data_IF_145942309450
#
_entry.id   IF_145942309450
#
_cell.length_a   1.000
_cell.length_b   1.000
_cell.length_c   1.000
_cell.angle_alpha   90.00
_cell.angle_beta   90.00
_cell.angle_gamma   90.00
#
_symmetry.space_group_name_H-M   'P 1'
#
loop_
_entity.id
_entity.type
_entity.pdbx_description
1 polymer ?
#
# COMPACT_ATOMS: atom_id res chain seq x y z
N UNK A 1 -12.76 8.53 19.37
CA UNK A 1 -11.91 9.24 19.06
C UNK A 1 -10.39 8.85 19.53
N UNK A 2 -9.49 8.46 18.68
CA UNK A 2 -7.89 7.93 19.29
C UNK A 2 -6.98 9.30 19.20
N UNK A 3 -7.52 10.04 19.07
CA UNK A 3 -7.17 11.73 19.70
C UNK A 3 -7.90 12.36 20.87
N UNK A 4 -6.88 13.32 21.17
CA UNK A 4 -7.52 14.45 22.37
C UNK A 4 -7.99 13.69 23.73
N UNK A 5 -7.28 12.94 24.16
CA UNK A 5 -7.46 12.46 25.49
C UNK A 5 -6.67 13.60 26.49
N UNK A 6 -7.68 14.10 27.27
CA UNK A 6 -7.53 15.16 28.38
C UNK A 6 -7.39 16.48 27.52
N UNK A 7 -7.54 17.14 26.39
CA UNK A 7 -7.54 17.90 25.50
C UNK A 7 -5.86 18.29 24.76
N UNK A 8 -5.32 16.91 24.98
CA UNK A 8 -3.77 17.22 24.37
C UNK A 8 -3.62 16.83 22.65
N UNK A 9 -4.75 16.94 22.75
CA UNK A 9 -4.65 16.57 20.64
C UNK A 9 -3.90 17.44 19.44
N UNK A 10 -3.76 18.65 19.75
CA UNK A 10 -2.37 19.74 19.40
C UNK A 10 -1.30 19.23 19.52
N UNK A 11 -0.77 19.01 20.66
CA UNK A 11 0.21 18.23 21.13
C UNK A 11 0.43 17.00 20.62
N UNK A 12 -0.85 16.24 20.75
CA UNK A 12 -0.30 14.74 19.72
C UNK A 12 -0.02 14.63 18.70
N UNK A 13 -0.71 16.13 17.81
CA UNK A 13 -0.46 15.69 16.43
C UNK A 13 1.02 16.25 16.14
N UNK A 14 1.47 17.33 16.94
CA UNK A 14 2.98 17.37 16.52
C UNK A 14 3.90 16.75 17.07
N UNK A 15 3.85 15.90 18.06
CA UNK A 15 4.41 14.75 18.10
C UNK A 15 4.43 13.62 16.94
N UNK A 16 3.45 13.64 16.16
CA UNK A 16 3.18 12.73 15.08
C UNK A 16 3.83 13.28 14.02
N UNK A 17 3.67 14.41 13.71
CA UNK A 17 3.49 14.98 12.22
C UNK A 17 5.15 15.92 12.49
N UNK A 18 5.77 16.41 13.54
CA UNK A 18 6.38 17.03 13.31
C UNK A 18 6.31 18.70 13.28
N UNK A 19 6.92 19.29 11.67
CA UNK A 19 6.60 20.21 11.33
C UNK A 19 5.31 20.45 10.45
N UNK A 20 4.83 19.60 10.30
CA UNK A 20 3.47 19.57 9.69
C UNK A 20 2.19 20.01 10.09
N UNK A 21 2.20 20.11 11.73
CA UNK A 21 1.22 20.80 12.72
C UNK A 21 1.86 21.51 13.88
N UNK A 22 1.71 23.04 13.24
CA UNK A 22 2.38 24.06 14.30
C UNK A 22 1.49 24.53 15.37
N UNK A 23 1.02 25.43 15.38
CA UNK A 23 -0.17 26.56 16.33
C UNK A 23 -1.59 26.12 16.03
N UNK A 24 -1.75 25.08 15.17
CA UNK A 24 -3.25 25.19 14.48
C UNK A 24 -4.30 24.83 16.20
N UNK A 25 -5.69 25.12 15.94
CA UNK A 25 -6.45 25.21 16.87
C UNK A 25 -6.62 23.54 16.59
N UNK A 26 -6.74 22.62 17.35
CA UNK A 26 -7.04 20.80 17.10
C UNK A 26 -8.28 21.33 16.19
N UNK A 27 -9.43 22.02 16.85
CA UNK A 27 -10.85 21.72 16.73
C UNK A 27 -11.24 21.92 14.91
N UNK A 28 -10.08 22.39 14.33
CA UNK A 28 -9.97 22.80 12.56
C UNK A 28 -9.85 21.14 12.22
N UNK A 29 -8.78 20.71 13.02
CA UNK A 29 -8.91 19.79 12.07
C UNK A 29 -9.47 18.11 12.53
N UNK A 30 -10.20 18.41 13.26
CA UNK A 30 -11.33 17.00 13.94
C UNK A 30 -11.80 16.15 12.64
N UNK A 31 -12.80 17.30 11.82
CA UNK A 31 -12.80 16.52 10.61
C UNK A 31 -12.08 15.51 10.03
N UNK A 32 -11.14 15.97 9.36
CA UNK A 32 -10.28 15.46 8.68
C UNK A 32 -9.52 14.29 9.87
N UNK A 33 -9.29 14.25 10.78
CA UNK A 33 -8.89 13.17 11.81
C UNK A 33 -10.50 12.17 11.42
N UNK A 34 -11.50 12.31 11.41
CA UNK A 34 -12.27 11.56 11.31
C UNK A 34 -12.27 10.83 10.04
N UNK A 35 -12.43 11.54 8.60
CA UNK A 35 -12.51 11.15 7.36
C UNK A 35 -11.14 10.03 7.38
N UNK A 36 -10.30 10.59 7.80
CA UNK A 36 -8.79 9.90 7.54
C UNK A 36 -9.12 8.68 8.60
N UNK A 37 -9.31 8.81 9.52
CA UNK A 37 -9.71 7.50 10.74
C UNK A 37 -10.83 6.65 9.49
N UNK A 38 -11.55 7.23 9.22
CA UNK A 38 -12.83 6.25 8.70
C UNK A 38 -11.83 5.62 6.98
N UNK A 39 -11.24 6.24 6.26
CA UNK A 39 -10.46 5.39 5.24
C UNK A 39 -9.01 4.51 5.85
N UNK A 40 -8.73 5.33 6.49
CA UNK A 40 -7.93 3.83 7.13
C UNK A 40 -8.22 2.74 7.73
N UNK A 41 -9.77 2.47 8.46
CA UNK A 41 -10.23 1.60 8.90
C UNK A 41 -10.90 1.00 7.76
N UNK A 42 -11.26 1.23 6.37
CA UNK A 42 -11.53 0.71 5.35
C UNK A 42 -10.35 -0.51 4.90
N UNK A 43 -8.86 0.67 5.13
CA UNK A 43 -7.96 -0.44 4.72
C UNK A 43 -7.62 -1.12 5.74
N UNK A 44 -7.46 -1.48 6.69
CA UNK A 44 -7.25 -2.22 8.09
C UNK A 44 -8.39 -2.81 8.94
N UNK A 45 -9.60 -2.20 8.58
CA UNK A 45 -10.52 -3.09 9.61
C UNK A 45 -11.34 -2.03 10.84
N UNK A 46 -12.18 -1.78 10.70
CA UNK A 46 -12.52 -1.32 11.92
C UNK A 46 -12.26 -1.71 13.25
N UNK A 47 -12.11 -3.45 13.54
CA UNK A 47 -11.73 -3.99 14.36
C UNK A 47 -10.44 -3.21 15.13
N UNK A 48 -9.51 -3.17 13.66
CA UNK A 48 -8.26 -2.71 14.54
C UNK A 48 -8.09 -1.50 15.13
N UNK A 49 -8.86 -0.51 14.45
CA UNK A 49 -9.23 1.00 14.83
C UNK A 49 -9.63 0.74 16.29
N UNK A 50 -10.75 0.01 16.78
CA UNK A 50 -11.74 0.20 17.68
C UNK A 50 -10.43 -0.72 18.93
N UNK A 51 -10.04 -1.61 18.52
CA UNK A 51 -8.80 -2.07 19.68
C UNK A 51 -7.75 -0.71 19.81
N UNK A 52 -7.16 -0.15 18.71
CA UNK A 52 -6.16 0.70 19.38
C UNK A 52 -6.91 1.98 19.93
N UNK A 53 -8.35 2.47 19.66
CA UNK A 53 -8.97 3.31 20.22
C UNK A 53 -9.35 3.02 21.75
N UNK A 54 -9.46 1.76 22.21
CA UNK A 54 -10.21 1.02 23.35
C UNK A 54 -8.34 1.21 24.39
N UNK A 55 -7.26 0.84 23.78
CA UNK A 55 -5.91 0.87 24.52
C UNK A 55 -5.48 2.59 24.47
N UNK A 56 -5.80 3.35 23.63
CA UNK A 56 -5.38 4.68 23.89
C UNK A 56 -6.28 5.40 25.36
N UNK A 57 -7.42 4.86 25.22
CA UNK A 57 -8.31 5.41 26.76
C UNK A 57 -8.04 4.82 27.63
N UNK A 58 -7.75 3.66 27.68
CA UNK A 58 -7.29 2.56 28.60
C UNK A 58 -5.39 2.14 28.94
N UNK A 59 -4.63 3.15 28.88
CA UNK A 59 -3.33 2.33 28.72
C UNK A 59 -2.71 1.77 29.72
N UNK A 60 -3.50 1.99 31.00
CA UNK A 60 -3.50 1.33 32.52
C UNK A 60 -3.76 0.23 32.45
N UNK A 61 -4.70 -0.50 31.61
CA UNK A 61 -5.10 -1.65 31.54
C UNK A 61 -3.46 -2.93 31.31
N UNK A 62 -3.95 -4.25 31.68
CA UNK A 62 -2.82 -5.02 31.43
C UNK A 62 -3.44 -5.60 30.06
N UNK A 63 -2.36 -5.93 29.32
CA UNK A 63 -1.88 -6.15 28.42
C UNK A 63 -2.02 -5.49 27.01
N UNK A 64 -2.27 -4.25 27.60
CA UNK A 64 -2.86 -2.86 26.16
C UNK A 64 -1.29 -2.83 25.71
N UNK A 65 -1.20 -2.90 24.28
CA UNK A 65 0.14 -2.84 23.54
C UNK A 65 -0.35 -0.87 22.85
N UNK A 66 0.87 -0.16 23.50
CA UNK A 66 0.61 1.31 23.33
C UNK A 66 1.41 1.08 21.86
N UNK A 67 1.83 0.13 21.17
CA UNK A 67 2.70 0.28 20.28
C UNK A 67 1.51 0.54 18.95
N UNK A 68 0.54 -0.33 19.25
CA UNK A 68 -0.30 -0.30 18.04
C UNK A 68 -0.73 0.86 17.76
N UNK A 69 -0.97 1.87 19.10
CA UNK A 69 -2.05 2.67 19.27
C UNK A 69 -0.97 4.13 18.56
N UNK A 70 0.25 4.71 18.33
CA UNK A 70 0.94 5.14 17.64
C UNK A 70 1.12 4.76 16.33
N UNK A 71 1.53 3.32 16.08
CA UNK A 71 1.15 3.31 14.73
C UNK A 71 -0.34 3.26 13.85
N UNK A 72 -1.32 3.42 14.68
CA UNK A 72 -2.71 3.62 13.90
C UNK A 72 -2.93 5.41 13.70
N UNK A 73 -2.36 6.22 14.97
CA UNK A 73 -2.59 7.55 14.76
C UNK A 73 -1.80 8.44 13.74
N UNK A 74 -0.59 7.86 13.42
CA UNK A 74 0.39 8.01 12.85
C UNK A 74 0.11 8.27 11.17
N UNK A 75 -0.53 7.37 10.67
CA UNK A 75 -1.12 7.32 9.44
C UNK A 75 -2.45 8.16 9.39
N UNK A 76 -3.53 8.35 10.34
CA UNK A 76 -4.58 9.69 10.39
C UNK A 76 -3.68 10.85 10.80
N UNK A 77 -2.73 10.52 11.57
CA UNK A 77 -2.52 12.44 11.51
C UNK A 77 -2.01 13.22 10.78
N UNK A 78 -1.29 12.26 9.91
CA UNK A 78 -0.31 12.70 8.69
C UNK A 78 -1.75 13.16 7.38
N UNK A 79 -2.08 12.37 7.22
CA UNK A 79 -3.19 12.64 5.95
C UNK A 79 -4.33 13.53 6.33
N UNK A 80 -4.65 13.98 7.71
CA UNK A 80 -5.62 14.93 8.17
C UNK A 80 -5.36 15.92 8.12
N UNK A 81 -3.23 16.48 8.56
CA UNK A 81 -2.53 17.25 8.74
C UNK A 81 -2.49 17.53 7.24
N UNK A 82 -2.39 16.97 5.99
CA UNK A 82 -2.01 17.23 4.73
C UNK A 82 -3.04 17.83 4.13
N UNK A 83 -4.55 17.42 4.39
CA UNK A 83 -5.64 18.29 4.26
C UNK A 83 -6.10 19.14 4.24
N UNK A 84 -5.77 19.47 6.05
CA UNK A 84 -5.47 20.69 6.59
C UNK A 84 -4.70 21.82 5.64
N UNK A 85 -3.83 21.53 5.80
CA UNK A 85 -2.84 22.47 5.19
C UNK A 85 -3.12 22.92 3.51
N UNK A 86 -3.89 21.66 2.64
CA UNK A 86 -4.57 21.83 1.33
C UNK A 86 -5.52 22.75 1.42
N UNK A 87 -6.28 22.69 2.66
CA UNK A 87 -7.31 23.80 2.43
C UNK A 87 -7.09 25.07 3.16
N UNK A 88 -5.90 25.04 3.91
CA UNK A 88 -5.31 26.33 4.49
C UNK A 88 -4.79 27.12 3.81
N UNK A 89 -4.09 26.59 2.58
CA UNK A 89 -3.75 27.56 1.02
C UNK A 89 -4.22 28.48 0.81
N UNK A 90 -5.75 28.14 0.66
CA UNK A 90 -6.92 29.55 0.65
C UNK A 90 -7.92 29.89 1.17
N UNK A 91 -7.45 31.08 1.89
CA UNK A 91 -8.73 31.62 2.98
C UNK A 91 -10.15 31.70 1.80
N UNK A 92 -10.64 31.22 2.96
CA UNK A 92 -12.43 31.04 2.12
C UNK A 92 -12.94 32.14 2.86
N UNK A 93 -13.83 33.44 2.24
CA UNK A 93 -14.43 34.12 2.89
C UNK A 93 -15.71 34.36 2.19
N UNK A 94 -16.94 35.31 2.84
CA UNK A 94 -18.33 35.12 2.09
C UNK A 94 -17.97 35.91 0.46
N UNK A 95 -16.96 36.45 -0.14
CA UNK A 95 -16.82 37.15 -1.46
C UNK A 95 -15.78 35.88 -2.09
N UNK A 96 -15.27 34.73 -1.97
CA UNK A 96 -14.63 34.32 -2.64
C UNK A 96 -13.22 33.98 -1.49
N UNK A 97 -12.43 32.81 -2.77
CA UNK A 97 -11.39 32.16 -2.26
C UNK A 97 -9.72 33.27 -2.68
N UNK A 98 -9.46 33.79 -1.47
CA UNK A 98 -8.22 34.33 -1.18
C UNK A 98 -6.74 33.73 -1.20
N UNK A 99 -5.66 34.43 -1.74
CA UNK A 99 -4.29 34.46 -1.20
C UNK A 99 -4.32 34.90 0.26
N UNK A 100 -3.90 34.82 1.14
CA UNK A 100 -3.36 35.82 2.35
C UNK A 100 -2.19 36.07 2.54
N UNK A 101 -1.90 37.33 2.15
CA UNK A 101 -0.09 37.37 2.16
C UNK A 101 -0.02 38.90 3.31
N UNK A 102 1.19 38.78 3.93
CA UNK A 102 1.49 39.33 5.25
C UNK A 102 0.98 41.05 4.15
N UNK A 103 0.78 41.79 4.65
CA UNK A 103 0.68 43.15 4.15
C UNK A 103 2.01 44.32 3.98
N UNK A 104 2.91 43.56 4.94
CA UNK A 104 4.14 44.04 5.75
C UNK A 104 5.13 43.55 4.54
N UNK A 105 4.89 42.61 3.66
CA UNK A 105 6.01 42.34 2.86
C UNK A 105 6.74 41.22 3.68
N UNK A 106 6.46 41.07 4.85
CA UNK A 106 7.08 39.90 5.94
C UNK A 106 7.38 38.45 5.21
N UNK A 107 6.18 37.88 4.62
CA UNK A 107 5.91 36.75 4.29
C UNK A 107 5.44 36.65 2.34
N UNK A 108 6.62 35.90 1.65
CA UNK A 108 5.95 35.53 0.39
C UNK A 108 5.38 34.30 0.39
N UNK A 109 4.74 34.41 -0.42
CA UNK A 109 4.08 33.15 -0.82
C UNK A 109 4.79 32.24 -1.68
N UNK A 110 4.46 30.33 -1.38
CA UNK A 110 5.20 29.95 -2.08
C UNK A 110 4.82 29.60 -3.43
N UNK A 111 5.94 28.95 -4.60
CA UNK A 111 5.63 28.82 -5.97
C UNK A 111 4.82 27.46 -5.76
N UNK A 112 3.67 27.10 -6.60
CA UNK A 112 2.99 26.07 -7.06
C UNK A 112 4.00 24.92 -6.77
N UNK A 113 4.74 24.50 -7.67
CA UNK A 113 6.01 23.46 -7.34
C UNK A 113 6.53 23.17 -5.85
N UNK A 114 7.10 24.37 -5.29
CA UNK A 114 6.74 24.17 -3.52
C UNK A 114 5.53 23.31 -3.08
N UNK A 115 4.29 23.69 -3.23
CA UNK A 115 4.06 22.88 -2.50
C UNK A 115 3.54 21.47 -2.80
N UNK A 116 3.59 21.41 -4.50
CA UNK A 116 3.10 20.26 -5.23
C UNK A 116 4.41 19.33 -4.51
N UNK A 117 5.97 19.76 -4.09
CA UNK A 117 7.19 19.32 -3.78
C UNK A 117 6.74 18.24 -2.12
N UNK A 118 6.12 19.38 -1.42
CA UNK A 118 5.70 19.26 0.11
C UNK A 118 4.49 18.44 0.23
N UNK A 119 3.51 18.38 -0.40
CA UNK A 119 2.27 17.67 -0.92
C UNK A 119 2.47 16.18 -0.76
N UNK A 120 3.53 15.75 -2.07
CA UNK A 120 4.12 14.93 -2.48
C UNK A 120 5.02 14.03 -1.49
N UNK A 121 6.09 14.56 -0.78
CA UNK A 121 6.69 14.24 0.66
C UNK A 121 5.73 13.77 1.34
N UNK A 122 4.74 14.94 2.18
CA UNK A 122 3.52 14.51 3.24
C UNK A 122 2.82 13.20 2.97
N UNK A 123 2.87 12.98 1.67
CA UNK A 123 1.56 11.89 1.13
C UNK A 123 2.71 10.55 0.82
N UNK A 124 4.11 10.73 0.85
CA UNK A 124 4.92 9.32 1.01
C UNK A 124 5.20 9.17 2.25
N UNK A 125 5.21 10.17 3.28
CA UNK A 125 5.30 9.88 4.86
C UNK A 125 4.13 9.06 5.23
N UNK A 126 2.79 9.37 4.72
CA UNK A 126 1.82 8.40 4.67
C UNK A 126 1.61 7.42 4.80
N UNK A 127 1.95 7.25 3.47
CA UNK A 127 1.58 5.89 3.06
C UNK A 127 3.15 5.18 3.71
N UNK A 128 4.49 5.26 3.97
CA UNK A 128 5.09 4.74 4.87
C UNK A 128 4.56 4.28 6.33
N UNK A 129 3.94 5.43 6.51
CA UNK A 129 3.57 5.23 7.81
C UNK A 129 1.92 4.08 7.94
N UNK A 130 1.43 3.78 6.87
CA UNK A 130 0.62 2.74 6.94
C UNK A 130 1.31 1.32 6.26
N UNK A 131 2.43 1.44 5.39
CA UNK A 131 2.97 -0.01 5.06
C UNK A 131 3.79 0.10 6.66
N UNK A 132 3.80 0.64 7.71
CA UNK A 132 4.86 0.71 9.04
C UNK A 132 3.29 -0.42 9.73
N UNK A 133 2.08 -0.04 9.99
CA UNK A 133 0.85 0.19 10.44
C UNK A 133 0.69 -1.65 10.13
N UNK A 134 0.49 -2.30 8.60
CA UNK A 134 0.24 -2.97 8.06
C UNK A 134 1.64 -4.64 8.57
N UNK A 135 2.85 -4.23 8.25
CA UNK A 135 3.62 -4.72 9.06
C UNK A 135 3.66 -4.89 10.14
N UNK A 136 3.22 -4.05 10.84
CA UNK A 136 3.17 -4.24 12.69
C UNK A 136 2.02 -5.57 12.55
N UNK A 137 0.97 -5.00 12.10
CA UNK A 137 -0.42 -6.09 12.22
C UNK A 137 -0.31 -7.65 11.61
N UNK A 138 0.73 -7.53 10.65
CA UNK A 138 1.12 -8.89 10.13
C UNK A 138 1.68 -9.68 11.13
N UNK A 139 3.20 -8.78 11.65
CA UNK A 139 3.54 -9.64 12.68
C UNK A 139 2.96 -9.77 13.97
N UNK A 140 2.53 -9.20 14.22
CA UNK A 140 1.89 -9.62 15.71
C UNK A 140 0.64 -10.67 15.30
N UNK A 141 0.09 -10.96 14.16
CA UNK A 141 -0.71 -11.61 14.01
C UNK A 141 -2.33 -11.41 14.92
N UNK A 142 -2.85 -10.02 14.94
CA UNK A 142 -3.71 -9.91 15.58
C UNK A 142 -4.87 -10.07 15.32
N UNK A 143 -5.83 -10.74 16.25
CA UNK A 143 -7.02 -11.18 15.59
C UNK A 143 -7.71 -10.49 14.87
N UNK A 144 -8.17 -8.97 15.59
CA UNK A 144 -8.66 -7.86 14.68
C UNK A 144 -8.44 -7.76 13.23
N UNK A 145 -7.11 -7.53 13.26
CA UNK A 145 -6.47 -8.12 11.57
C UNK A 145 -6.61 -9.30 10.86
N UNK A 146 -6.13 -10.23 11.51
CA UNK A 146 -6.30 -11.71 10.91
C UNK A 146 -7.94 -12.28 10.41
N UNK A 147 -8.85 -11.40 11.01
CA UNK A 147 -10.43 -11.50 11.24
C UNK A 147 -10.88 -10.26 9.97
N UNK A 148 -10.32 -10.00 9.70
CA UNK A 148 -10.55 -9.24 8.13
C UNK A 148 -10.52 -9.45 7.27
N UNK A 149 -11.30 -9.24 5.70
CA UNK A 149 -11.73 -9.16 4.79
C UNK A 149 -10.65 -8.89 3.70
N UNK A 150 -9.83 -7.97 4.33
CA UNK A 150 -8.76 -7.90 3.50
C UNK A 150 -7.01 -8.81 3.56
N UNK A 151 -7.04 -8.83 5.17
CA UNK A 151 -6.20 -10.23 4.90
C UNK A 151 -6.46 -11.67 4.95
N UNK A 152 -7.80 -11.99 4.91
CA UNK A 152 -8.43 -13.21 4.48
C UNK A 152 -8.14 -13.24 2.71
N UNK A 153 -8.36 -12.74 2.14
CA UNK A 153 -8.67 -12.28 0.65
C UNK A 153 -7.11 -12.08 0.26
N UNK A 154 -6.25 -11.84 1.03
CA UNK A 154 -4.75 -11.79 0.53
C UNK A 154 -4.21 -13.19 0.93
N UNK A 155 -4.32 -14.16 2.18
CA UNK A 155 -4.37 -15.44 2.62
C UNK A 155 -4.77 -16.67 1.57
N UNK A 156 -5.80 -15.99 0.20
CA UNK A 156 -6.39 -16.61 -0.64
C UNK A 156 -5.36 -16.58 -1.73
N UNK A 157 -4.19 -16.06 -2.05
CA UNK A 157 -3.42 -16.03 -2.60
C UNK A 157 -1.96 -16.67 -2.52
N UNK A 158 -1.33 -16.69 -3.80
CA UNK A 158 -0.12 -17.70 -3.83
C UNK A 158 1.04 -16.31 -3.30
N UNK A 159 0.87 -15.24 -3.70
CA UNK A 159 1.41 -14.25 -3.19
C UNK A 159 0.77 -13.38 -2.45
N UNK A 160 1.17 -13.17 -1.08
CA UNK A 160 0.03 -13.06 0.30
C UNK A 160 0.70 -12.00 1.36
N UNK A 161 1.58 -10.71 1.25
CA UNK A 161 1.80 -9.86 1.23
C UNK A 161 2.70 -9.19 0.60
N UNK A 162 3.42 -8.01 0.79
CA UNK A 162 3.90 -6.78 -0.16
C UNK A 162 5.43 -6.99 0.13
N UNK A 163 5.88 -7.82 1.37
CA UNK A 163 7.28 -7.94 1.20
C UNK A 163 7.62 -9.24 0.46
N UNK A 164 6.97 -10.57 0.65
CA UNK A 164 6.84 -11.74 -0.62
C UNK A 164 6.45 -11.02 -2.06
N UNK A 165 5.59 -9.96 -2.52
CA UNK A 165 5.08 -9.76 -3.69
C UNK A 165 6.98 -8.84 -3.89
N UNK A 166 7.58 -8.10 -3.60
CA UNK A 166 8.53 -7.54 -3.62
C UNK A 166 10.27 -8.02 -4.43
N UNK A 167 9.60 -9.78 -3.60
CA UNK A 167 11.02 -10.66 -4.22
C UNK A 167 10.44 -10.84 -5.84
N UNK A 168 9.51 -11.04 -6.48
CA UNK A 168 8.98 -11.00 -7.63
C UNK A 168 8.77 -9.85 -8.56
N UNK A 169 8.36 -8.78 -8.13
CA UNK A 169 8.70 -7.49 -8.70
C UNK A 169 8.74 -6.60 -7.69
N UNK A 170 9.68 -5.25 -7.69
CA UNK A 170 9.93 -4.24 -7.10
C UNK A 170 8.84 -3.57 -6.57
N UNK A 171 8.19 -3.61 -5.76
CA UNK A 171 7.32 -2.39 -4.70
C UNK A 171 7.51 -1.55 -3.51
N UNK A 172 9.34 -1.82 -3.86
CA UNK A 172 9.71 -1.05 -2.28
C UNK A 172 9.24 -2.01 -0.64
N UNK A 173 8.62 -3.02 -1.38
CA UNK A 173 7.93 -3.99 0.31
C UNK A 173 6.71 -3.22 0.56
N UNK A 174 6.09 -2.00 -0.28
CA UNK A 174 5.00 -1.43 0.34
C UNK A 174 3.98 -2.50 0.60
N UNK A 175 3.37 -2.56 1.65
CA UNK A 175 1.73 -3.36 1.87
C UNK A 175 0.95 -2.82 1.24
N UNK A 176 1.03 -1.65 1.31
CA UNK A 176 -0.06 -0.80 1.02
C UNK A 176 -0.30 -0.62 -0.70
N UNK A 177 0.29 -0.85 -0.94
CA UNK A 177 0.67 -1.12 -2.68
C UNK A 177 0.24 -2.59 -2.74
N UNK A 178 0.47 -3.20 -2.09
CA UNK A 178 -0.17 -5.00 -2.66
C UNK A 178 -1.55 -5.13 -2.29
N UNK A 179 -1.88 -4.34 -0.90
CA UNK A 179 -3.52 -4.51 -1.09
C UNK A 179 -3.98 -3.68 -2.14
N UNK A 180 -3.60 -2.63 -2.74
CA UNK A 180 -4.11 -1.84 -3.54
C UNK A 180 -4.01 -3.10 -5.32
N UNK A 181 -3.12 -3.91 -5.37
CA UNK A 181 -2.85 -4.92 -6.26
C UNK A 181 -3.85 -5.84 -6.18
N UNK A 182 -4.30 -6.17 -4.60
CA UNK A 182 -5.18 -7.30 -4.33
C UNK A 182 -6.32 -8.16 -5.37
N UNK A 183 -7.03 -7.10 -6.06
CA UNK A 183 -7.57 -7.45 -7.28
C UNK A 183 -7.15 -7.70 -8.04
N UNK A 184 -5.78 -7.62 -8.91
CA UNK A 184 -5.05 -7.73 -10.08
C UNK A 184 -4.49 -9.31 -10.11
N UNK A 185 -4.15 -8.84 -8.50
CA UNK A 185 -3.35 -10.53 -8.62
C UNK A 185 -4.04 -11.48 -8.17
N UNK A 186 -5.56 -11.46 -7.61
CA UNK A 186 -6.66 -12.47 -7.42
C UNK A 186 -7.29 -12.75 -8.96
N UNK A 187 -6.79 -11.72 -9.95
CA UNK A 187 -7.68 -12.19 -11.56
C UNK A 187 -6.37 -12.69 -12.27
N UNK A 188 -5.06 -11.96 -11.84
CA UNK A 188 -3.93 -12.83 -12.69
C UNK A 188 -4.02 -14.64 -11.99
N UNK A 189 -4.13 -14.84 -11.22
CA UNK A 189 -3.88 -16.28 -10.52
C UNK A 189 -5.04 -16.95 -11.15
N UNK A 190 -6.58 -16.35 -10.93
CA UNK A 190 -7.66 -17.28 -11.17
C UNK A 190 -7.55 -17.94 -12.62
N UNK A 191 -7.92 -16.71 -13.15
CA UNK A 191 -7.81 -16.65 -15.04
C UNK A 191 -6.72 -16.92 -15.62
N UNK A 192 -5.31 -16.80 -15.33
CA UNK A 192 -4.39 -17.09 -16.26
C UNK A 192 -3.38 -18.26 -15.21
N UNK A 193 -2.87 -18.24 -14.25
CA UNK A 193 -2.07 -18.95 -13.87
C UNK A 193 -2.39 -19.91 -13.71
N UNK A 194 -3.61 -20.04 -12.57
CA UNK A 194 -4.10 -21.26 -12.29
C UNK A 194 -4.76 -22.15 -13.21
N UNK A 195 -5.29 -21.95 -14.60
CA UNK A 195 -5.62 -22.79 -15.47
C UNK A 195 -4.45 -23.21 -16.25
N UNK A 196 -3.11 -22.13 -16.30
CA UNK A 196 -2.32 -22.67 -16.75
C UNK A 196 -1.49 -24.12 -16.49
N UNK A 197 -1.42 -23.90 -14.91
CA UNK A 197 -1.27 -25.06 -14.28
C UNK A 197 -1.63 -26.07 -14.04
N UNK A 198 -3.31 -26.02 -13.97
CA UNK A 198 -3.96 -27.41 -14.45
C UNK A 198 -4.30 -28.38 -12.30
N UNK A 199 -4.24 -29.37 -12.92
CA UNK A 199 -3.90 -30.31 -11.80
C UNK A 199 -3.20 -30.24 -10.94
N UNK A 200 -3.18 -30.18 -9.51
CA UNK A 200 -2.16 -29.74 -8.46
C UNK A 200 -2.34 -28.13 -8.05
N UNK A 201 -3.02 -27.36 -8.89
CA UNK A 201 -2.65 -25.89 -8.19
C UNK A 201 -3.55 -26.19 -6.62
N UNK A 202 -3.81 -26.56 -5.86
CA UNK A 202 -3.97 -26.24 -4.35
C UNK A 202 -2.99 -26.58 -3.85
N UNK A 203 -1.70 -28.15 -4.16
CA UNK A 203 -0.73 -28.56 -3.40
C UNK A 203 0.27 -26.99 -3.69
N UNK A 204 0.43 -26.36 -4.92
CA UNK A 204 1.21 -25.48 -5.14
C UNK A 204 0.79 -24.25 -4.10
N UNK A 205 -0.62 -24.14 -4.17
CA UNK A 205 -0.96 -23.01 -3.28
C UNK A 205 -0.78 -23.20 -2.14
N UNK A 206 -0.53 -24.28 -1.19
CA UNK A 206 -0.24 -24.79 0.08
C UNK A 206 1.42 -24.70 0.38
N UNK A 207 2.10 -24.62 -0.49
CA UNK A 207 3.76 -24.49 -0.57
C UNK A 207 4.17 -23.54 0.36
N UNK A 208 4.41 -23.41 1.12
CA UNK A 208 5.06 -22.47 1.69
C UNK A 208 6.29 -22.49 2.02
N UNK A 209 7.14 -23.56 1.74
CA UNK A 209 8.46 -23.97 2.26
C UNK A 209 9.33 -23.22 1.60
N UNK A 210 10.78 -23.16 2.22
CA UNK A 210 11.67 -22.88 1.92
C UNK A 210 12.90 -23.71 2.03
N UNK A 211 13.67 -24.24 1.08
CA UNK A 211 13.54 -23.32 -0.57
C UNK A 211 12.53 -23.79 -1.29
N UNK A 212 11.88 -22.62 -2.08
CA UNK A 212 10.64 -22.40 -2.80
C UNK A 212 11.06 -23.27 -4.24
N UNK A 213 10.14 -24.00 -4.62
CA UNK A 213 9.95 -24.69 -6.01
C UNK A 213 10.29 -24.09 -7.07
N UNK A 214 10.79 -24.38 -7.93
CA UNK A 214 11.29 -23.89 -9.25
C UNK A 214 9.26 -23.41 -9.95
N UNK A 215 8.71 -24.31 -9.70
CA UNK A 215 7.58 -23.95 -10.70
C UNK A 215 6.39 -23.67 -9.32
N UNK A 216 6.51 -22.79 -7.99
CA UNK A 216 6.49 -22.20 -7.12
C UNK A 216 7.01 -20.55 -7.05
N UNK A 217 8.23 -20.35 -7.74
CA UNK A 217 8.68 -19.26 -7.96
C UNK A 217 7.83 -18.59 -9.10
N UNK A 218 8.21 -19.80 -10.31
CA UNK A 218 7.77 -19.29 -11.73
C UNK A 218 6.35 -18.78 -11.59
N UNK A 219 5.31 -19.32 -11.21
CA UNK A 219 4.07 -19.22 -10.44
C UNK A 219 4.07 -17.92 -9.93
N UNK A 220 4.32 -17.86 -8.71
CA UNK A 220 4.31 -16.19 -8.15
C UNK A 220 4.49 -15.03 -9.33
N UNK A 221 5.98 -15.51 -9.91
CA UNK A 221 6.51 -14.37 -11.05
C UNK A 221 5.57 -14.10 -11.70
N UNK A 222 4.92 -15.12 -12.48
CA UNK A 222 3.77 -14.75 -13.82
C UNK A 222 2.74 -14.27 -12.87
N UNK A 223 2.29 -14.42 -11.95
CA UNK A 223 1.03 -13.50 -11.44
C UNK A 223 1.57 -12.28 -10.68
N UNK A 224 2.63 -12.26 -10.59
CA UNK A 224 3.16 -10.42 -10.15
C UNK A 224 3.17 -9.72 -11.93
N UNK A 225 4.12 -10.24 -12.66
CA UNK A 225 3.87 -9.33 -13.66
C UNK A 225 2.75 -9.29 -14.47
N UNK A 226 1.56 -10.05 -14.21
CA UNK A 226 0.10 -10.05 -15.01
C UNK A 226 -0.24 -8.99 -14.19
N UNK A 227 -0.31 -8.84 -12.84
CA UNK A 227 -0.99 -8.16 -12.05
C UNK A 227 -0.85 -6.77 -12.62
N UNK A 228 0.66 -6.05 -11.99
CA UNK A 228 1.23 -5.21 -12.67
C UNK A 228 0.92 -4.57 -13.87
N UNK A 229 1.11 -5.55 -14.72
CA UNK A 229 0.22 -5.11 -15.95
C UNK A 229 -1.18 -4.65 -16.00
N UNK A 230 -1.93 -5.21 -16.13
CA UNK A 230 -3.05 -4.61 -15.42
C UNK A 230 -3.33 -3.95 -14.67
N UNK A 231 -2.75 -3.86 -13.61
CA UNK A 231 -2.43 -2.81 -12.86
C UNK A 231 -2.54 -1.00 -13.71
N UNK A 232 -1.42 -1.59 -14.13
CA UNK A 232 -0.71 -0.21 -14.69
C UNK A 232 -1.86 0.45 -16.01
N UNK A 233 -2.17 -0.59 -16.65
CA UNK A 233 -3.42 -0.19 -17.53
C UNK A 233 -5.08 0.32 -17.35
N UNK A 234 -5.19 0.20 -16.11
CA UNK A 234 -6.36 0.21 -15.45
C UNK A 234 -6.41 1.32 -14.11
N UNK A 235 -5.39 1.57 -14.02
CA UNK A 235 -4.89 2.70 -12.62
C UNK A 235 -4.22 3.44 -13.04
N UNK A 236 -3.79 4.09 -14.05
CA UNK A 236 -3.70 5.24 -14.67
C UNK A 236 -4.73 5.78 -15.47
N UNK A 237 -5.79 5.34 -15.20
CA UNK A 237 -7.14 6.28 -15.89
C UNK A 237 -7.80 7.16 -14.92
N UNK A 238 -7.16 7.45 -13.96
CA UNK A 238 -7.48 8.83 -12.66
C UNK A 238 -8.45 8.09 -11.88
N UNK A 239 -8.59 6.76 -11.39
CA UNK A 239 -8.91 6.09 -10.15
C UNK A 239 -8.10 5.89 -9.02
N UNK A 240 -6.86 6.96 -9.04
CA UNK A 240 -6.13 6.99 -8.03
C UNK A 240 -5.21 8.46 -8.00
N UNK A 241 -5.38 9.22 -6.80
CA UNK A 241 -4.77 10.73 -7.29
C UNK A 241 -3.09 10.00 -7.11
N UNK A 242 -2.66 10.91 -8.03
CA UNK A 242 -1.29 10.35 -8.42
C UNK A 242 -0.38 9.53 -9.61
N UNK A 243 -1.31 9.05 -9.89
CA UNK A 243 -1.03 7.80 -11.40
C UNK A 243 0.19 7.30 -10.50
N UNK A 244 -0.32 5.75 -10.96
CA UNK A 244 0.86 4.37 -10.82
C UNK A 244 2.20 4.51 -11.68
N UNK A 245 2.58 5.37 -12.52
CA UNK A 245 4.03 5.57 -13.48
C UNK A 245 4.19 7.37 -13.82
N UNK A 246 5.05 7.23 -12.99
CA UNK A 246 5.71 8.50 -13.55
C UNK A 246 7.14 8.54 -14.35
N UNK A 247 7.16 8.86 -15.26
CA UNK A 247 8.72 9.44 -16.54
C UNK A 247 9.22 10.44 -15.77
N UNK A 248 10.46 9.49 -15.33
CA UNK A 248 11.76 10.56 -14.74
C UNK A 248 12.37 11.13 -16.41
N UNK A 249 12.10 12.39 -16.29
CA UNK A 249 13.10 12.96 -17.43
C UNK A 249 14.06 13.64 -16.63
N UNK A 250 15.03 12.57 -16.47
CA UNK A 250 16.66 13.54 -16.30
C UNK A 250 16.90 14.64 -17.38
N UNK A 251 16.33 15.84 -17.46
CA UNK A 251 16.80 16.69 -17.72
C UNK A 251 16.89 17.93 -17.02
N UNK A 252 18.47 18.75 -17.15
CA UNK A 252 19.09 19.23 -16.11
C UNK A 252 18.60 19.30 -14.57
N UNK A 253 19.40 18.75 -14.07
CA UNK A 253 19.44 18.47 -12.48
C UNK A 253 18.29 18.85 -11.84
N UNK A 254 17.20 19.19 -12.10
CA UNK A 254 15.82 18.68 -11.45
C UNK A 254 15.10 17.64 -11.88
N UNK A 255 14.72 17.01 -10.73
CA UNK A 255 13.83 15.44 -11.34
C UNK A 255 12.23 15.93 -11.08
N UNK A 256 12.06 15.91 -12.77
CA UNK A 256 10.47 16.57 -12.60
C UNK A 256 10.40 15.63 -13.31
N UNK A 257 9.35 15.26 -12.39
CA UNK A 257 8.21 13.71 -13.10
C UNK A 257 7.11 14.19 -13.63
N UNK A 258 6.82 13.26 -14.48
CA UNK A 258 5.59 14.19 -15.78
C UNK A 258 4.83 12.34 -15.90
N UNK A 259 3.47 12.35 -15.75
CA UNK A 259 2.64 11.25 -16.39
C UNK A 259 3.24 10.64 -17.71
N UNK A 260 3.76 9.46 -17.42
CA UNK A 260 3.79 8.28 -19.16
C UNK A 260 2.60 8.92 -19.85
N UNK A 261 2.97 8.46 -20.65
CA UNK A 261 2.21 8.84 -22.31
C UNK A 261 0.99 7.44 -22.15
N UNK A 262 0.33 7.40 -22.67
CA UNK A 262 -1.13 5.93 -22.68
C UNK A 262 -0.31 5.25 -23.88
N UNK A 263 0.77 5.49 -24.63
CA UNK A 263 1.44 4.42 -25.41
C UNK A 263 3.08 3.98 -24.87
N UNK A 264 3.34 4.77 -23.74
CA UNK A 264 4.55 4.08 -22.78
C UNK A 264 3.83 3.42 -21.19
N UNK A 265 2.47 3.57 -21.14
CA UNK A 265 2.12 2.72 -20.07
C UNK A 265 1.19 1.13 -21.21
N UNK A 266 0.99 1.26 -22.54
CA UNK A 266 0.73 0.40 -23.29
C UNK A 266 1.81 -0.87 -22.86
N UNK A 267 3.11 0.02 -23.98
CA UNK A 267 4.27 -0.71 -24.61
C UNK A 267 4.78 -2.18 -22.67
N UNK A 268 5.11 -1.24 -21.95
CA UNK A 268 5.22 -1.36 -20.60
C UNK A 268 4.72 -2.38 -19.92
N UNK A 269 3.42 -2.46 -20.75
CA UNK A 269 2.55 -3.13 -19.48
C UNK A 269 2.44 -4.64 -20.81
N UNK A 270 2.73 -4.41 -22.09
CA UNK A 270 2.73 -5.76 -23.03
C UNK A 270 3.98 -6.32 -23.00
N UNK A 271 5.21 -5.69 -22.92
CA UNK A 271 6.01 -6.47 -22.30
C UNK A 271 6.10 -7.01 -20.86
N UNK A 272 5.41 -6.74 -19.53
CA UNK A 272 5.48 -7.65 -18.58
C UNK A 272 4.43 -8.65 -18.92
N UNK A 273 3.59 -8.58 -20.01
CA UNK A 273 2.58 -9.87 -19.90
C UNK A 273 3.21 -10.72 -20.69
N UNK A 274 4.15 -10.52 -21.81
CA UNK A 274 4.93 -11.30 -22.79
C UNK A 274 6.18 -11.80 -21.63
N UNK A 275 6.78 -11.16 -20.86
CA UNK A 275 7.51 -11.55 -19.55
C UNK A 275 6.58 -12.94 -18.69
N UNK A 276 5.15 -12.84 -18.50
CA UNK A 276 4.52 -13.64 -17.83
C UNK A 276 4.20 -14.60 -18.64
N UNK A 277 4.11 -14.78 -19.85
CA UNK A 277 3.86 -16.08 -20.71
C UNK A 277 4.88 -16.48 -20.65
N UNK A 278 6.40 -16.74 -20.53
CA UNK A 278 7.19 -16.92 -20.38
C UNK A 278 7.51 -17.57 -18.98
N UNK A 279 7.43 -16.81 -18.32
CA UNK A 279 7.06 -17.51 -16.77
C UNK A 279 6.55 -19.07 -16.39
N UNK A 280 5.12 -18.07 -16.99
CA UNK A 280 4.03 -19.84 -17.63
C UNK A 280 4.37 -21.09 -18.10
N UNK A 281 5.05 -20.47 -19.03
CA UNK A 281 5.88 -22.21 -19.69
C UNK A 281 6.84 -22.48 -18.93
N UNK A 282 7.45 -21.68 -18.15
CA UNK A 282 8.94 -22.19 -17.53
C UNK A 282 8.15 -23.09 -16.04
N UNK A 283 7.31 -22.45 -15.50
CA UNK A 283 5.93 -23.37 -14.45
C UNK A 283 5.69 -24.48 -15.34
N UNK A 284 5.43 -24.66 -16.21
CA UNK A 284 5.24 -25.74 -17.22
C UNK A 284 6.40 -26.78 -16.96
N UNK A 285 7.27 -26.26 -17.31
CA UNK A 285 7.84 -27.22 -17.63
C UNK A 285 8.69 -27.91 -16.09
N UNK A 286 8.78 -26.78 -15.26
CA UNK A 286 9.07 -27.16 -13.62
C UNK A 286 8.16 -28.22 -13.30
N UNK A 287 6.61 -28.00 -13.39
CA UNK A 287 5.85 -29.09 -12.95
C UNK A 287 5.88 -30.65 -13.60
N UNK A 288 6.19 -30.39 -14.95
CA UNK A 288 6.01 -31.75 -15.83
C UNK A 288 7.81 -32.35 -15.80
N UNK A 289 8.86 -31.82 -15.25
CA UNK A 289 10.08 -32.48 -15.08
C UNK A 289 9.71 -33.07 -13.68
N UNK A 290 9.04 -32.11 -12.41
CA UNK A 290 8.87 -32.52 -11.20
C UNK A 290 7.76 -33.97 -11.35
N UNK A 291 7.22 -34.30 -11.86
CA UNK A 291 6.18 -35.59 -12.13
C UNK A 291 6.96 -37.04 -12.98
N UNK A 292 7.75 -36.02 -14.05
CA UNK A 292 9.09 -37.13 -14.40
C UNK A 292 9.56 -38.18 -13.45
N UNK A 293 10.73 -36.79 -12.42
CA UNK A 293 11.24 -37.64 -11.36
C UNK A 293 10.22 -38.35 -10.20
N UNK A 294 9.71 -37.68 -10.10
CA UNK A 294 8.33 -39.40 -8.84
C UNK A 294 8.01 -40.41 -9.73
N UNK A 295 7.50 -40.44 -11.14
CA UNK A 295 7.54 -41.82 -11.89
C UNK A 295 8.52 -42.31 -11.74
N UNK A 296 9.78 -42.27 -12.01
CA UNK A 296 11.13 -42.54 -11.88
C UNK A 296 11.70 -43.46 -10.69
N UNK A 297 10.90 -42.28 -9.22
CA UNK A 297 11.01 -42.97 -8.19
C UNK A 297 10.58 -44.10 -7.32
N UNK A 298 9.07 -44.26 -8.08
CA UNK A 298 8.22 -45.21 -7.83
C UNK A 298 8.47 -46.57 -8.26
N UNK A 299 9.00 -47.02 -9.93
CA UNK A 299 9.28 -47.73 -10.12
C UNK A 299 10.67 -48.24 -10.09
N UNK A 300 11.89 -47.65 -9.11
CA UNK A 300 12.86 -48.26 -8.13
C UNK A 300 12.45 -48.72 -7.19
N UNK A 301 11.52 -48.50 -6.49
CA UNK A 301 11.17 -48.76 -5.37
C UNK A 301 10.21 -50.61 -5.13
N UNK A 302 10.19 -51.08 -6.59
CA UNK A 302 9.14 -52.08 -6.60
C UNK A 302 10.37 -53.40 -7.41
N UNK A 303 11.61 -52.97 -7.45
CA UNK A 303 12.46 -54.06 -7.53
C UNK A 303 13.40 -54.19 -6.60
#
# INVERSE_FOLDING_TARGET
MIFNKDGQGAKELRELTANYYANNDFTKVIGEIELATEELAQLVGSKVIELAENYYLNPEKEGVDTGIVRKVQRPIALLATLRLYQKNDLSHEDDGRKFKVATDGSEKLPWEWQLDRDDALHLEEYYKAVDVLIRYLNDKELKEWTDSDMYKSAQMLIIRNGISFDTYFPINKSERMFLLLLPFIREAQQLTVKRAYGAGWEALLAESSVPETDAHFAACKAVALLAMSMALRRLSLGAIPGGVIRRFVAESGMNASEPASLDDVERVAGWMADDAATWIDEMKRARDGSMICLLYTSDAADE
#
